data_IF_173464745093
#
_entry.id   IF_173464745093
#
_cell.length_a   1.000
_cell.length_b   1.000
_cell.length_c   1.000
_cell.angle_alpha   90.00
_cell.angle_beta   90.00
_cell.angle_gamma   90.00
#
_symmetry.space_group_name_H-M   'P 1'
#
loop_
_entity.id
_entity.type
_entity.pdbx_description
1 polymer ?
#
# COMPACT_ATOMS: atom_id res chain seq x y z
N UNK A 1 -55.97 40.93 24.12
CA UNK A 1 -56.21 39.30 23.87
C UNK A 1 -54.36 39.61 23.77
N UNK A 2 -53.72 39.19 25.07
CA UNK A 2 -52.31 38.77 24.81
C UNK A 2 -51.67 37.81 25.05
N UNK A 3 -51.08 37.57 23.66
CA UNK A 3 -50.63 36.07 23.15
C UNK A 3 -48.95 36.31 24.07
N UNK A 4 -48.77 35.13 24.96
CA UNK A 4 -47.51 35.22 25.43
C UNK A 4 -46.28 34.31 24.00
N UNK A 5 -45.40 34.74 24.05
CA UNK A 5 -44.33 33.84 22.95
C UNK A 5 -43.49 33.70 24.56
N UNK A 6 -43.51 31.97 24.30
CA UNK A 6 -42.85 31.00 24.94
C UNK A 6 -41.17 31.17 24.27
N UNK A 7 -40.86 31.79 24.99
CA UNK A 7 -38.70 31.23 24.28
C UNK A 7 -38.68 29.70 24.19
N UNK A 8 -37.88 29.47 22.92
CA UNK A 8 -37.59 27.85 22.44
C UNK A 8 -36.14 27.48 23.50
N UNK A 9 -35.84 26.65 23.93
CA UNK A 9 -34.86 26.01 24.60
C UNK A 9 -33.96 25.73 24.06
N UNK A 10 -32.27 26.06 23.82
CA UNK A 10 -31.45 25.60 22.96
C UNK A 10 -30.82 24.18 23.59
N UNK A 11 -31.47 23.54 21.98
CA UNK A 11 -30.29 21.74 21.93
C UNK A 11 -29.00 22.02 22.79
N UNK A 12 -29.47 21.56 23.54
CA UNK A 12 -27.55 20.76 24.05
C UNK A 12 -26.73 19.49 22.86
N UNK A 13 -26.23 20.39 22.20
CA UNK A 13 -25.23 19.51 21.67
C UNK A 13 -24.69 18.59 22.84
N UNK A 14 -24.79 17.41 21.81
CA UNK A 14 -24.44 16.06 22.33
C UNK A 14 -22.67 15.96 21.82
N UNK A 15 -22.00 15.64 22.81
CA UNK A 15 -20.23 15.72 23.21
C UNK A 15 -20.21 14.25 22.38
N UNK A 16 -19.94 14.32 20.74
CA UNK A 16 -19.08 12.91 20.62
C UNK A 16 -17.79 12.66 21.70
N UNK A 17 -17.79 11.30 22.22
CA UNK A 17 -16.87 10.88 22.64
C UNK A 17 -15.68 10.32 21.60
N UNK A 18 -14.58 10.57 22.14
CA UNK A 18 -13.19 10.55 21.31
C UNK A 18 -13.16 8.98 21.01
N UNK A 19 -13.39 8.44 19.83
CA UNK A 19 -13.01 6.96 19.60
C UNK A 19 -11.82 6.41 19.94
N UNK A 20 -11.76 5.73 20.80
CA UNK A 20 -10.54 5.30 20.80
C UNK A 20 -10.01 4.67 19.60
N UNK A 21 -8.55 4.82 18.93
CA UNK A 21 -8.69 3.47 18.05
C UNK A 21 -8.06 2.52 18.62
N UNK A 22 -8.85 0.81 17.83
CA UNK A 22 -8.70 -0.09 18.31
C UNK A 22 -7.08 -0.33 18.42
N UNK A 23 -6.52 -1.40 19.71
CA UNK A 23 -5.34 -1.65 19.76
C UNK A 23 -4.99 -2.48 18.72
N UNK A 24 -3.66 -2.24 18.27
CA UNK A 24 -3.24 -3.49 16.83
C UNK A 24 -3.38 -4.47 16.99
N UNK A 25 -4.19 -5.39 16.74
CA UNK A 25 -3.91 -6.61 16.81
C UNK A 25 -3.03 -7.32 16.23
N UNK A 26 -2.01 -7.78 16.90
CA UNK A 26 -0.77 -8.76 15.88
C UNK A 26 -1.37 -9.72 15.30
N UNK A 27 -1.75 -8.82 14.13
CA UNK A 27 -1.66 -10.11 12.92
C UNK A 27 -0.41 -10.66 12.52
N UNK A 28 -0.47 -12.17 12.61
CA UNK A 28 0.25 -12.95 12.37
C UNK A 28 0.80 -12.96 10.33
N UNK A 29 1.25 -11.65 10.17
CA UNK A 29 1.83 -11.23 8.81
C UNK A 29 3.11 -12.08 8.57
N UNK A 30 3.17 -12.42 7.59
CA UNK A 30 4.54 -12.41 6.69
C UNK A 30 5.35 -11.35 6.33
N UNK A 31 6.35 -10.91 6.93
CA UNK A 31 7.25 -10.15 7.30
C UNK A 31 7.02 -9.28 5.67
N UNK A 32 6.40 -8.59 6.07
CA UNK A 32 6.41 -6.87 5.26
C UNK A 32 7.88 -6.29 4.93
N UNK A 33 8.88 -6.93 5.15
CA UNK A 33 10.23 -5.93 5.33
C UNK A 33 11.02 -6.58 3.70
N UNK A 34 12.03 -5.77 3.18
CA UNK A 34 12.98 -6.38 2.88
C UNK A 34 13.16 -7.54 3.41
N UNK A 35 13.75 -8.83 2.14
CA UNK A 35 13.73 -10.01 2.97
C UNK A 35 15.18 -10.00 4.18
N UNK A 36 14.33 -10.56 4.99
CA UNK A 36 15.50 -10.52 6.24
C UNK A 36 15.59 -12.03 5.99
N UNK A 37 17.68 -11.95 5.86
CA UNK A 37 18.12 -13.10 5.93
C UNK A 37 18.05 -14.09 6.71
N UNK A 38 17.78 -15.22 6.13
CA UNK A 38 17.67 -16.34 7.71
C UNK A 38 18.95 -16.93 7.83
N UNK A 39 18.95 -16.96 8.79
CA UNK A 39 20.46 -17.99 8.90
C UNK A 39 20.22 -19.74 8.70
N UNK A 40 20.51 -19.90 7.41
CA UNK A 40 20.14 -21.49 7.25
C UNK A 40 21.75 -21.76 7.02
N UNK A 41 21.80 -22.83 8.05
CA UNK A 41 23.00 -24.30 7.85
C UNK A 41 24.07 -24.05 8.14
N UNK A 42 25.32 -24.90 7.93
CA UNK A 42 26.74 -24.32 8.03
C UNK A 42 27.53 -23.45 7.33
N UNK A 43 26.51 -23.18 6.09
CA UNK A 43 26.96 -22.37 5.46
C UNK A 43 26.17 -20.71 5.37
N UNK A 44 26.92 -19.76 5.68
CA UNK A 44 25.95 -18.80 5.41
C UNK A 44 25.60 -18.57 3.96
N UNK A 45 24.35 -18.99 3.76
CA UNK A 45 23.55 -18.46 2.53
C UNK A 45 22.08 -17.96 2.92
N UNK A 46 22.47 -16.34 2.64
CA UNK A 46 21.35 -15.67 3.08
C UNK A 46 20.31 -15.96 1.57
N UNK A 47 19.59 -16.27 2.14
CA UNK A 47 17.80 -16.30 1.26
C UNK A 47 17.04 -15.31 1.04
N UNK A 48 16.42 -14.62 -0.08
CA UNK A 48 15.10 -13.72 0.10
C UNK A 48 13.69 -14.62 -0.29
N UNK A 49 12.63 -14.32 -0.23
CA UNK A 49 11.37 -14.80 -0.30
C UNK A 49 11.18 -13.48 -1.36
N UNK A 50 10.73 -13.84 -2.61
CA UNK A 50 9.89 -12.25 -3.62
C UNK A 50 8.38 -12.71 -3.19
N UNK A 51 8.42 -11.72 -2.64
CA UNK A 51 6.38 -12.16 -1.72
C UNK A 51 5.44 -12.34 -3.17
N UNK A 52 5.90 -11.59 -4.42
CA UNK A 52 5.13 -11.83 -5.62
C UNK A 52 4.63 -13.25 -6.11
N UNK A 53 5.75 -13.83 -6.38
CA UNK A 53 5.28 -15.37 -6.76
C UNK A 53 6.44 -16.32 -5.74
N UNK A 54 6.76 -15.94 -4.28
CA UNK A 54 6.70 -17.16 -3.30
C UNK A 54 8.16 -17.73 -3.93
N UNK A 55 8.84 -17.47 -4.64
CA UNK A 55 10.54 -17.61 -5.10
C UNK A 55 11.48 -17.36 -4.35
N UNK A 56 11.97 -18.46 -3.91
CA UNK A 56 12.85 -18.46 -2.48
C UNK A 56 14.52 -18.12 -3.33
N UNK A 57 15.19 -17.01 -3.63
CA UNK A 57 16.50 -16.97 -4.30
C UNK A 57 17.87 -16.34 -3.30
N UNK A 58 18.49 -17.12 -3.90
CA UNK A 58 19.87 -17.24 -2.81
C UNK A 58 21.14 -16.30 -3.55
N UNK A 59 20.67 -15.42 -4.35
CA UNK A 59 21.29 -14.75 -5.52
C UNK A 59 20.63 -13.20 -5.19
N UNK A 60 21.23 -12.51 -4.79
CA UNK A 60 20.62 -11.30 -4.85
C UNK A 60 20.25 -10.22 -6.18
N UNK A 61 21.58 -10.81 -7.28
CA UNK A 61 21.12 -10.15 -8.53
C UNK A 61 20.49 -10.98 -9.22
N UNK A 62 19.16 -11.40 -9.14
CA UNK A 62 17.78 -12.41 -9.13
C UNK A 62 16.76 -11.37 -8.63
N UNK A 63 17.11 -10.27 -8.08
CA UNK A 63 16.24 -9.43 -7.36
C UNK A 63 16.17 -8.58 -8.22
N UNK A 64 15.17 -7.46 -8.17
CA UNK A 64 14.34 -6.06 -9.03
C UNK A 64 14.14 -5.12 -7.33
N UNK A 65 14.39 -4.23 -7.23
CA UNK A 65 13.54 -3.19 -6.71
C UNK A 65 12.16 -2.57 -7.17
N UNK A 66 11.06 -2.70 -7.09
CA UNK A 66 9.47 -2.65 -7.65
C UNK A 66 9.31 -1.51 -6.88
N UNK A 67 8.80 -0.33 -7.90
CA UNK A 67 8.08 0.67 -7.60
C UNK A 67 6.73 -0.23 -6.94
N UNK A 68 5.98 -0.04 -5.96
CA UNK A 68 4.62 -0.42 -5.96
C UNK A 68 3.71 0.15 -6.39
N UNK A 69 3.36 1.03 -6.61
CA UNK A 69 2.96 2.24 -8.00
C UNK A 69 4.18 2.38 -8.66
N UNK A 70 4.25 1.89 -10.63
CA UNK A 70 5.24 2.21 -11.01
C UNK A 70 5.68 3.50 -11.52
N UNK A 71 7.16 4.19 -11.59
CA UNK A 71 6.96 5.35 -12.26
C UNK A 71 6.13 6.09 -13.06
N UNK A 72 6.00 5.38 -14.58
CA UNK A 72 4.89 5.18 -15.22
C UNK A 72 3.53 6.20 -14.92
N UNK A 73 2.74 4.78 -14.18
CA UNK A 73 1.68 5.15 -13.21
C UNK A 73 1.50 6.39 -12.59
N UNK A 74 2.62 6.51 -11.51
CA UNK A 74 2.67 7.64 -10.79
C UNK A 74 2.86 8.83 -11.56
N UNK A 75 3.33 9.10 -12.55
CA UNK A 75 2.86 9.96 -13.48
C UNK A 75 1.48 10.35 -14.30
N UNK A 76 1.19 9.15 -14.45
CA UNK A 76 -0.37 9.61 -14.56
C UNK A 76 -1.16 9.56 -13.75
N UNK A 77 -1.19 9.40 -12.63
CA UNK A 77 -1.61 9.52 -11.43
C UNK A 77 -1.42 10.92 -10.83
N UNK A 78 -0.61 11.70 -11.14
CA UNK A 78 -0.60 13.23 -10.98
C UNK A 78 0.57 13.77 -11.03
N UNK A 79 1.91 12.69 -10.28
CA UNK A 79 3.55 12.91 -10.33
C UNK A 79 3.98 14.16 -11.74
N UNK A 80 3.20 14.11 -12.40
CA UNK A 80 3.50 14.91 -13.93
C UNK A 80 3.65 16.61 -13.12
N UNK A 81 2.96 16.91 -12.76
CA UNK A 81 2.49 18.08 -11.64
C UNK A 81 3.88 18.75 -11.00
N UNK A 82 4.76 17.34 -10.03
CA UNK A 82 5.39 17.62 -9.01
C UNK A 82 6.25 18.26 -9.34
N UNK A 83 7.07 18.97 -8.66
CA UNK A 83 8.38 19.57 -8.94
C UNK A 83 9.18 18.33 -8.88
N UNK A 84 10.82 18.21 -9.67
CA UNK A 84 11.67 17.73 -9.65
C UNK A 84 12.56 16.62 -8.66
N UNK A 85 12.10 17.81 -7.35
CA UNK A 85 12.59 17.22 -6.07
C UNK A 85 11.65 16.59 -5.13
N UNK A 86 10.30 16.41 -5.92
CA UNK A 86 9.26 15.50 -4.86
C UNK A 86 9.58 13.92 -6.01
N UNK A 87 9.68 14.06 -6.74
CA UNK A 87 9.83 13.22 -8.15
C UNK A 87 10.65 12.28 -7.73
N UNK A 88 11.90 12.68 -7.20
CA UNK A 88 13.10 12.25 -7.18
C UNK A 88 13.07 11.42 -5.62
N UNK A 89 12.08 12.14 -5.23
CA UNK A 89 11.83 11.63 -3.51
C UNK A 89 11.00 9.90 -3.32
N UNK A 90 9.78 10.50 -4.22
CA UNK A 90 8.96 9.09 -4.47
C UNK A 90 9.97 7.94 -5.25
N UNK A 91 10.57 8.49 -6.08
CA UNK A 91 11.77 7.29 -7.28
C UNK A 91 12.57 6.57 -6.00
N UNK A 92 12.95 7.53 -4.62
CA UNK A 92 13.97 6.65 -3.74
C UNK A 92 13.21 6.58 -2.47
N UNK A 93 11.64 6.50 -1.97
CA UNK A 93 10.93 6.50 -1.00
C UNK A 93 11.15 5.22 -0.45
N UNK A 94 12.63 5.08 0.52
CA UNK A 94 13.03 3.92 1.71
C UNK A 94 12.20 4.47 3.30
N UNK A 95 11.92 5.68 3.23
CA UNK A 95 10.73 5.92 4.42
C UNK A 95 9.40 4.87 4.55
N UNK A 96 9.35 4.35 3.12
CA UNK A 96 7.78 3.81 3.76
C UNK A 96 8.18 1.99 2.83
N UNK A 97 7.75 1.32 4.11
CA UNK A 97 7.88 -0.11 3.21
C UNK A 97 7.09 -0.52 2.52
N UNK A 98 5.94 0.08 1.84
CA UNK A 98 4.97 -0.29 1.10
C UNK A 98 5.71 0.31 -0.54
N UNK A 99 6.33 1.13 -0.43
CA UNK A 99 6.56 2.02 -1.93
C UNK A 99 7.34 1.24 -2.75
N UNK A 100 8.37 0.71 -1.75
CA UNK A 100 9.73 -0.38 -3.09
C UNK A 100 9.97 -1.30 -2.34
N UNK A 101 9.60 -2.36 -3.04
CA UNK A 101 10.09 -3.85 -2.63
C UNK A 101 10.40 -4.70 -3.48
N UNK A 102 11.56 -5.54 -2.61
CA UNK A 102 12.43 -6.67 -3.45
C UNK A 102 11.97 -7.41 -4.32
N UNK A 103 11.19 -8.45 -5.37
CA UNK A 103 10.79 -9.46 -5.99
C UNK A 103 11.59 -9.81 -7.26
N UNK A 104 11.35 -11.13 -7.92
CA UNK A 104 12.50 -11.27 -8.74
C UNK A 104 12.04 -11.02 -10.40
N UNK A 105 13.22 -10.35 -10.34
CA UNK A 105 13.14 -9.65 -11.90
C UNK A 105 12.54 -10.22 -12.74
N UNK A 106 12.01 -11.59 -12.84
CA UNK A 106 11.07 -11.73 -13.70
C UNK A 106 10.12 -11.59 -13.67
N UNK A 107 9.33 -11.57 -11.89
CA UNK A 107 8.20 -10.81 -11.66
C UNK A 107 7.87 -9.51 -12.45
N UNK A 108 8.81 -8.69 -12.06
CA UNK A 108 8.99 -7.16 -11.58
C UNK A 108 8.63 -6.96 -13.17
N UNK A 109 9.49 -7.54 -14.42
CA UNK A 109 9.50 -7.52 -15.52
C UNK A 109 8.04 -7.79 -16.24
N UNK A 110 6.95 -8.92 -15.42
CA UNK A 110 5.91 -8.97 -16.12
C UNK A 110 5.33 -7.54 -15.05
N UNK A 111 4.91 -7.46 -14.17
CA UNK A 111 4.31 -6.03 -13.49
C UNK A 111 4.60 -4.81 -14.99
N UNK A 112 5.69 -4.53 -14.95
CA UNK A 112 6.33 -3.15 -15.94
C UNK A 112 5.36 -2.10 -15.31
N UNK A 113 4.50 -1.24 -15.67
CA UNK A 113 4.00 -0.30 -15.33
C UNK A 113 2.61 -0.62 -15.27
N UNK A 114 2.03 -1.81 -15.39
CA UNK A 114 0.62 -1.92 -14.76
C UNK A 114 -0.12 -1.50 -13.63
N UNK A 115 -0.98 -1.39 -13.57
CA UNK A 115 -1.73 -1.13 -12.78
C UNK A 115 -2.48 -2.51 -12.19
N UNK A 116 -3.72 -2.35 -10.73
CA UNK A 116 -4.15 -3.75 -10.62
C UNK A 116 -5.29 -3.99 -11.54
N UNK A 117 -5.94 -3.23 -12.77
CA UNK A 117 -6.46 -3.50 -13.80
C UNK A 117 -5.77 -4.23 -15.03
N UNK A 118 -4.42 -4.64 -14.89
CA UNK A 118 -4.01 -4.92 -16.03
C UNK A 118 -3.00 -6.50 -15.52
N UNK A 119 -2.49 -6.13 -14.52
CA UNK A 119 -0.97 -7.30 -13.32
C UNK A 119 -2.00 -7.02 -12.14
N UNK A 120 -1.73 -8.54 -11.52
CA UNK A 120 -1.80 -9.31 -10.00
C UNK A 120 -0.44 -9.88 -10.08
N UNK A 121 0.23 -9.87 -8.48
CA UNK A 121 0.84 -10.61 -8.11
C UNK A 121 0.42 -12.21 -8.76
N UNK A 122 1.36 -13.66 -9.23
CA UNK A 122 0.97 -14.67 -9.28
C UNK A 122 0.62 -15.76 -8.32
N UNK A 123 1.12 -15.12 -7.38
CA UNK A 123 0.76 -15.68 -5.82
C UNK A 123 -0.35 -15.41 -5.44
N UNK A 124 -1.33 -16.53 -4.87
CA UNK A 124 -2.69 -16.02 -4.53
C UNK A 124 -2.41 -15.25 -3.35
N UNK A 125 -1.45 -15.74 -2.22
CA UNK A 125 -1.42 -15.64 -1.02
C UNK A 125 -0.30 -14.06 -0.78
N UNK A 126 -0.05 -13.49 -2.15
CA UNK A 126 0.26 -11.99 -1.97
C UNK A 126 -0.73 -10.98 -2.69
N UNK A 127 -2.00 -11.27 -3.20
CA UNK A 127 -3.19 -10.86 -3.77
C UNK A 127 -2.71 -9.11 -2.71
N UNK A 128 -3.43 -9.71 -1.44
CA UNK A 128 -4.87 -8.87 -0.89
C UNK A 128 -3.34 -8.01 -0.19
N UNK A 129 -2.03 -8.42 0.09
CA UNK A 129 -1.03 -7.79 0.70
C UNK A 129 -0.25 -6.53 -0.69
N UNK A 130 -0.29 -7.15 -1.60
CA UNK A 130 -0.27 -6.30 -3.00
C UNK A 130 -1.39 -5.49 -3.24
N UNK A 131 -2.82 -5.11 -3.07
CA UNK A 131 -3.78 -4.40 -3.31
C UNK A 131 -3.94 -3.34 -1.83
N UNK A 132 -3.41 -4.00 -0.40
CA UNK A 132 -3.22 -3.15 0.61
C UNK A 132 -1.62 -2.01 0.47
N UNK A 133 -0.51 -2.58 -0.23
CA UNK A 133 0.75 -1.76 -0.28
C UNK A 133 0.04 -0.84 -1.58
N UNK A 134 -0.11 -1.04 -2.77
CA UNK A 134 -0.93 -0.54 -4.01
C UNK A 134 -2.00 0.80 -3.27
N UNK A 135 -3.37 1.02 -2.70
CA UNK A 135 -3.98 1.53 -1.94
C UNK A 135 -3.45 2.24 -0.98
N UNK A 136 -2.16 1.75 0.09
CA UNK A 136 -1.16 2.86 1.01
C UNK A 136 -1.03 3.58 0.34
N UNK A 137 0.08 3.24 -1.15
CA UNK A 137 1.21 3.86 -1.56
C UNK A 137 0.29 5.22 -2.24
N UNK A 138 -0.75 4.90 -3.09
CA UNK A 138 -1.26 5.76 -3.82
C UNK A 138 -1.73 6.95 -2.54
N UNK A 139 -2.71 7.51 -1.63
CA UNK A 139 -2.32 8.25 -0.79
C UNK A 139 -1.85 8.77 0.12
N UNK A 140 -0.64 7.97 0.35
CA UNK A 140 0.86 8.49 0.81
C UNK A 140 1.64 9.66 0.34
N UNK A 141 1.45 9.34 -1.26
CA UNK A 141 1.91 10.37 -2.37
C UNK A 141 0.98 11.15 -2.82
N UNK A 142 -0.20 11.41 -2.27
CA UNK A 142 -1.41 12.41 -2.90
C UNK A 142 -1.66 11.85 -4.90
N UNK A 143 -1.07 10.40 -5.01
CA UNK A 143 -1.63 10.25 -6.47
C UNK A 143 -3.30 9.68 -6.29
N UNK A 144 -3.88 9.89 -7.49
CA UNK A 144 -4.80 9.62 -7.95
C UNK A 144 -5.23 8.49 -8.56
N UNK A 145 -6.75 8.00 -8.24
CA UNK A 145 -6.62 6.89 -8.93
C UNK A 145 -7.84 7.29 -9.93
N UNK A 146 -7.96 6.37 -11.18
CA UNK A 146 -8.79 6.73 -12.05
C UNK A 146 -10.56 5.54 -11.85
N UNK A 147 -11.15 5.83 -12.61
CA UNK A 147 -12.49 4.80 -12.34
C UNK A 147 -12.24 3.40 -12.39
N UNK A 148 -11.47 3.20 -13.43
CA UNK A 148 -10.89 1.45 -14.12
C UNK A 148 -10.46 0.84 -12.89
N UNK A 149 -9.53 1.51 -12.52
CA UNK A 149 -8.65 1.27 -11.24
C UNK A 149 -9.18 1.29 -9.74
N UNK A 150 -9.93 2.26 -9.90
CA UNK A 150 -10.43 1.95 -8.47
C UNK A 150 -11.64 0.90 -8.17
N UNK A 151 -12.42 0.48 -9.28
CA UNK A 151 -13.73 -0.80 -9.70
C UNK A 151 -12.74 -2.09 -9.72
N UNK A 152 -11.06 -2.09 -10.26
CA UNK A 152 -10.81 -2.94 -10.16
C UNK A 152 -10.28 -3.82 -8.59
N UNK A 153 -9.81 -2.45 -7.96
CA UNK A 153 -9.22 -2.71 -6.68
C UNK A 153 -10.28 -2.65 -6.11
N UNK A 154 -11.69 -2.72 -5.75
CA UNK A 154 -12.46 -3.35 -5.22
C UNK A 154 -12.91 -4.77 -5.56
N UNK A 155 -12.92 -5.26 -6.63
CA UNK A 155 -13.22 -6.46 -6.89
C UNK A 155 -12.53 -7.17 -6.65
N UNK A 156 -10.79 -6.86 -6.68
CA UNK A 156 -10.18 -7.55 -6.52
C UNK A 156 -9.84 -7.51 -4.94
N UNK A 157 -10.14 -7.02 -3.87
CA UNK A 157 -10.11 -6.95 -2.61
C UNK A 157 -11.27 -7.51 -2.23
N UNK A 158 -12.56 -7.68 -2.80
CA UNK A 158 -13.76 -8.60 -2.29
C UNK A 158 -13.15 -9.79 -1.34
N UNK A 159 -12.41 -10.66 -2.11
CA UNK A 159 -11.87 -11.76 -1.29
C UNK A 159 -10.91 -11.69 0.15
N UNK A 160 -10.71 -9.95 0.36
CA UNK A 160 -9.59 -9.90 1.18
C UNK A 160 -9.83 -9.33 2.54
N UNK A 161 -10.62 -9.97 3.17
CA UNK A 161 -11.41 -10.54 4.55
C UNK A 161 -10.82 -9.53 5.84
N UNK A 162 -10.64 -8.99 6.36
CA UNK A 162 -10.43 -7.74 7.62
C UNK A 162 -8.76 -6.75 7.31
N UNK A 163 -8.76 -6.79 5.87
CA UNK A 163 -7.86 -5.62 5.26
C UNK A 163 -7.88 -4.35 5.78
N UNK A 164 -6.84 -3.67 6.76
CA UNK A 164 -6.98 -2.31 6.71
C UNK A 164 -6.20 -1.52 6.42
N UNK A 165 -6.21 -0.55 5.67
CA UNK A 165 -5.26 0.34 4.95
C UNK A 165 -4.83 1.93 5.81
N UNK A 166 -3.91 1.28 6.47
CA UNK A 166 -2.89 2.82 6.90
C UNK A 166 -1.91 3.29 6.45
N UNK A 167 -2.24 4.92 5.96
CA UNK A 167 -0.85 5.51 5.22
C UNK A 167 -0.86 6.77 6.51
N UNK A 168 0.22 7.30 6.50
CA UNK A 168 0.40 8.86 6.38
C UNK A 168 1.49 9.44 5.05
N UNK A 169 1.00 10.55 5.31
CA UNK A 169 1.50 11.64 4.02
C UNK A 169 2.42 11.43 3.71
N UNK A 170 3.19 11.56 2.92
CA UNK A 170 4.78 11.66 2.34
C UNK A 170 5.04 13.36 2.45
N UNK A 171 6.47 13.63 3.11
CA UNK A 171 6.01 14.89 3.34
C UNK A 171 6.62 15.93 1.85
#
# INVERSE_FOLDING_TARGET
MHGTHRPAHPHQGRRLRPLTPPRAGRLGGVPRRLPTPRPGGPSKCWSWLSYFDEVEVTDARKLDINHMVPLAEAWNSGAHTWMPERREAYAKDLGSERSLVAVTAKTNRTKADKDPTAWVPPAGSARCIYLEDWAATKPHWGLSADDAERAALLELAAPCEDSVVAYEAAP
#
